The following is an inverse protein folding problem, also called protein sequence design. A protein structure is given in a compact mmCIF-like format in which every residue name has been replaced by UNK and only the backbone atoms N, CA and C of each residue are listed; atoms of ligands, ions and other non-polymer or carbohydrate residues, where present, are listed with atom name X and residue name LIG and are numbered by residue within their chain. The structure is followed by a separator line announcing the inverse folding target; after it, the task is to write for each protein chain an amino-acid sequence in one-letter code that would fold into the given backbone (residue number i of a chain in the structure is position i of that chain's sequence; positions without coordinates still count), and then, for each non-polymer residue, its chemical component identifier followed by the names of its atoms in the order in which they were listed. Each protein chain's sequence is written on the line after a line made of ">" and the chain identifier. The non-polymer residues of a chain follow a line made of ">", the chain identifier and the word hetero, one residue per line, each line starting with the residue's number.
data_IF_978491917656
#
_entry.id   IF_978491917656
#
_cell.length_a   1.000
_cell.length_b   1.000
_cell.length_c   1.000
_cell.angle_alpha   90.00
_cell.angle_beta   90.00
_cell.angle_gamma   90.00
#
_symmetry.space_group_name_H-M   'P 1'
#
loop_
_entity.id
_entity.type
_entity.pdbx_description
1 polymer ?
#
# COMPACT_ATOMS: atom_id res chain seq x y z
N UNK A 1 12.55 13.79 -0.45
CA UNK A 1 12.89 13.97 0.73
C UNK A 1 13.14 15.33 1.46
N UNK A 2 14.02 16.38 1.00
CA UNK A 2 14.79 17.76 1.72
C UNK A 2 13.06 18.31 2.19
N UNK A 3 12.15 18.26 1.61
CA UNK A 3 10.12 18.37 2.17
C UNK A 3 10.47 18.27 3.44
N UNK A 4 9.87 19.47 4.26
CA UNK A 4 8.79 19.16 5.76
C UNK A 4 8.25 19.12 5.54
N UNK A 5 7.24 18.57 6.93
CA UNK A 5 6.47 18.40 7.25
C UNK A 5 4.79 19.11 6.63
N UNK A 6 5.41 20.76 7.06
CA UNK A 6 4.16 21.75 6.82
C UNK A 6 4.72 21.74 5.27
N UNK A 7 5.32 21.55 4.70
CA UNK A 7 5.61 22.26 3.07
C UNK A 7 4.60 21.09 2.56
N UNK A 8 4.47 19.64 2.96
CA UNK A 8 3.61 18.77 2.23
C UNK A 8 2.41 18.93 2.44
N UNK A 9 1.72 19.63 3.46
CA UNK A 9 0.65 19.62 3.85
C UNK A 9 0.15 21.20 3.35
N UNK A 10 0.94 21.91 3.35
CA UNK A 10 0.62 22.95 2.33
C UNK A 10 0.67 22.81 1.05
N UNK A 11 1.64 21.70 0.15
CA UNK A 11 1.38 21.56 -1.31
C UNK A 11 -0.21 20.06 -1.62
N UNK A 12 -0.43 19.64 -0.06
CA UNK A 12 -1.16 18.44 -0.25
C UNK A 12 -2.11 18.61 1.13
N UNK A 13 -2.92 19.56 1.02
CA UNK A 13 -3.92 19.36 2.47
C UNK A 13 -4.12 18.13 2.85
N UNK A 14 -5.00 17.30 1.51
CA UNK A 14 -5.45 16.14 2.26
C UNK A 14 -4.48 15.14 1.30
N UNK A 15 -3.38 14.52 1.82
CA UNK A 15 -2.89 13.49 1.72
C UNK A 15 -3.13 11.89 1.47
N UNK A 16 -3.93 11.58 0.25
CA UNK A 16 -5.00 10.65 0.09
C UNK A 16 -4.15 9.17 0.47
N UNK A 17 -2.77 9.23 0.34
CA UNK A 17 -2.40 7.75 0.22
C UNK A 17 -1.52 7.37 1.38
N UNK A 18 -2.25 6.58 2.18
CA UNK A 18 -1.32 5.70 3.65
C UNK A 18 0.35 5.81 3.94
N UNK A 19 0.56 5.83 2.95
CA UNK A 19 2.37 5.92 2.58
C UNK A 19 2.72 6.44 1.21
N UNK A 20 3.79 7.09 2.03
CA UNK A 20 4.39 7.96 0.46
C UNK A 20 5.96 7.47 0.09
N UNK A 21 6.44 6.60 -0.80
CA UNK A 21 7.34 6.96 -1.10
C UNK A 21 8.18 8.70 -1.53
N UNK A 22 9.53 8.65 -0.67
CA UNK A 22 10.53 9.58 -1.01
C UNK A 22 11.52 9.58 -1.67
N UNK A 23 12.21 10.55 -2.57
CA UNK A 23 13.20 9.83 -3.39
C UNK A 23 13.94 11.25 -3.39
N UNK A 24 15.58 11.42 -3.50
CA UNK A 24 16.57 12.29 -4.10
C UNK A 24 16.45 12.40 -5.33
N UNK A 25 16.39 13.31 -5.56
CA UNK A 25 16.29 14.39 -6.80
C UNK A 25 15.88 13.82 -8.10
N UNK A 26 15.87 12.15 -8.44
CA UNK A 26 14.99 11.74 -8.90
C UNK A 26 13.80 10.63 -8.38
N UNK A 27 13.08 10.22 -9.39
CA UNK A 27 11.56 8.96 -9.00
C UNK A 27 12.97 7.83 -8.92
N UNK A 28 13.80 7.71 -8.99
CA UNK A 28 14.71 5.99 -9.75
C UNK A 28 15.69 6.28 -8.13
N UNK A 29 15.63 7.11 -7.45
CA UNK A 29 16.65 7.39 -6.36
C UNK A 29 15.52 7.09 -4.80
N UNK A 30 15.08 6.15 -4.76
CA UNK A 30 13.80 6.44 -3.89
C UNK A 30 14.57 5.84 -2.39
N UNK A 31 14.62 6.96 -1.48
CA UNK A 31 15.22 7.09 -0.19
C UNK A 31 14.73 6.33 0.83
N UNK A 32 12.80 6.36 0.87
CA UNK A 32 12.66 5.54 1.94
C UNK A 32 10.51 5.66 1.58
N UNK A 33 10.30 5.52 2.65
CA UNK A 33 8.16 5.27 2.44
C UNK A 33 8.74 6.19 4.04
N UNK A 34 7.62 7.05 4.20
CA UNK A 34 6.95 8.06 4.78
C UNK A 34 5.35 7.33 5.41
N UNK A 35 5.17 7.07 6.40
CA UNK A 35 3.64 7.22 6.83
C UNK A 35 3.08 8.20 6.79
N UNK A 36 1.28 8.44 6.39
CA UNK A 36 0.73 9.60 6.55
C UNK A 36 0.12 10.07 8.08
N UNK A 37 0.53 8.83 9.00
CA UNK A 37 -0.07 9.08 10.02
C UNK A 37 1.46 9.78 11.29
N UNK A 38 2.67 9.22 10.12
CA UNK A 38 3.49 9.76 10.94
C UNK A 38 3.52 11.18 10.81
N UNK A 39 3.66 11.62 9.59
CA UNK A 39 3.10 12.87 9.46
C UNK A 39 2.35 13.77 9.91
N UNK A 40 0.96 13.22 10.43
CA UNK A 40 0.03 13.49 11.53
C UNK A 40 0.62 13.92 12.60
N UNK A 41 1.03 12.79 13.20
CA UNK A 41 1.52 13.18 14.71
C UNK A 41 2.66 14.16 14.85
N UNK A 42 3.53 14.23 13.62
CA UNK A 42 4.77 15.30 13.66
C UNK A 42 3.97 16.58 13.87
N UNK A 43 2.68 17.06 12.86
CA UNK A 43 2.29 18.31 12.83
C UNK A 43 1.45 18.27 14.58
N UNK A 44 0.75 17.03 15.26
CA UNK A 44 0.26 17.13 16.23
C UNK A 44 1.14 17.67 17.33
N UNK A 45 2.53 17.11 17.20
CA UNK A 45 3.96 17.51 18.48
C UNK A 45 4.54 18.43 18.24
N UNK A 46 3.88 19.27 17.38
CA UNK A 46 4.51 20.63 16.82
C UNK A 46 6.12 20.47 16.30
N UNK A 47 6.30 19.35 15.47
CA UNK A 47 7.38 19.42 14.64
C UNK A 47 7.23 19.26 13.05
N UNK A 48 6.70 20.18 12.79
CA UNK A 48 6.19 20.53 11.52
C UNK A 48 7.67 21.05 10.41
N UNK A 49 8.37 21.63 11.00
CA UNK A 49 9.50 21.79 10.69
C UNK A 49 10.55 20.09 10.27
N UNK A 50 10.35 19.02 10.51
CA UNK A 50 11.22 17.85 10.66
C UNK A 50 10.54 17.36 8.84
N UNK A 51 12.22 17.02 8.24
CA UNK A 51 12.28 16.88 7.41
C UNK A 51 11.82 15.48 6.58
N UNK A 52 11.01 15.14 5.68
CA UNK A 52 10.38 13.78 5.45
C UNK A 52 11.34 12.54 5.45
N UNK A 53 12.89 12.95 5.51
CA UNK A 53 14.10 11.77 5.69
C UNK A 53 13.84 11.48 7.47
N UNK A 54 14.11 12.23 7.94
CA UNK A 54 13.71 12.10 9.41
C UNK A 54 12.98 10.68 9.80
N UNK A 55 11.45 11.12 8.87
CA UNK A 55 10.44 10.41 9.37
C UNK A 55 10.75 9.08 8.63
N UNK A 56 11.37 8.88 7.37
CA UNK A 56 10.93 8.18 6.65
C UNK A 56 11.63 6.44 7.20
N UNK A 57 10.79 4.95 6.58
CA UNK A 57 11.25 4.21 6.82
C UNK A 57 12.03 3.46 5.66
N UNK A 58 12.91 2.58 5.84
CA UNK A 58 13.45 1.77 4.53
C UNK A 58 12.38 1.61 3.34
N UNK A 59 12.42 1.38 2.31
CA UNK A 59 11.69 1.17 1.67
C UNK A 59 12.18 -0.19 1.60
N UNK A 60 10.76 -1.44 0.89
CA UNK A 60 11.57 -2.43 0.37
C UNK A 60 11.41 -2.49 -1.44
N UNK A 61 12.28 -3.41 -1.88
CA UNK A 61 12.16 -3.15 -3.00
C UNK A 61 12.62 -4.57 -3.55
N UNK A 62 11.41 -4.97 -5.15
CA UNK A 62 11.19 -6.10 -5.67
C UNK A 62 11.42 -5.72 -7.04
N UNK A 63 11.98 -6.66 -7.82
CA UNK A 63 12.25 -7.08 -9.30
C UNK A 63 11.10 -7.05 -10.11
N UNK A 64 10.68 -6.38 -10.91
CA UNK A 64 9.48 -6.27 -11.78
C UNK A 64 9.36 -8.31 -11.86
N UNK A 65 10.31 -8.78 -12.70
CA UNK A 65 10.01 -10.21 -12.87
C UNK A 65 9.82 -11.19 -11.50
N UNK A 66 9.71 -10.62 -10.69
CA UNK A 66 9.37 -11.64 -9.50
C UNK A 66 8.29 -12.29 -9.32
N UNK A 67 7.81 -13.44 -8.56
CA UNK A 67 6.34 -14.03 -8.73
C UNK A 67 6.02 -13.31 -7.25
N UNK A 68 4.23 -13.33 -7.85
CA UNK A 68 3.48 -12.95 -6.82
C UNK A 68 3.59 -13.69 -5.39
N UNK A 69 4.34 -14.75 -5.39
CA UNK A 69 4.54 -15.46 -3.95
C UNK A 69 5.87 -15.16 -3.47
N UNK A 70 6.31 -14.78 -4.56
CA UNK A 70 8.20 -14.29 -3.80
C UNK A 70 7.93 -12.65 -3.24
N UNK A 71 7.28 -11.56 -3.39
CA UNK A 71 6.66 -10.80 -3.57
C UNK A 71 6.10 -10.06 -2.22
N UNK A 72 4.52 -11.62 -2.04
CA UNK A 72 4.26 -11.51 -0.76
C UNK A 72 5.32 -12.16 0.45
N UNK A 73 6.06 -13.01 0.19
CA UNK A 73 6.59 -13.64 1.40
C UNK A 73 8.00 -12.86 1.61
N UNK A 74 8.45 -11.46 0.40
CA UNK A 74 9.32 -10.80 1.15
C UNK A 74 8.67 -9.46 2.12
N UNK A 75 7.33 -8.69 2.01
CA UNK A 75 6.24 -8.25 1.81
C UNK A 75 5.81 -8.64 3.89
N UNK A 76 5.85 -9.80 3.91
CA UNK A 76 5.71 -10.33 4.78
C UNK A 76 6.93 -10.36 6.14
N UNK A 77 8.05 -11.01 5.31
CA UNK A 77 9.51 -11.07 6.03
C UNK A 77 10.06 -9.31 7.00
N UNK A 78 9.77 -8.36 5.67
CA UNK A 78 10.06 -6.76 5.98
C UNK A 78 8.98 -6.36 6.70
N UNK A 79 7.83 -7.05 7.37
CA UNK A 79 6.50 -6.72 7.77
C UNK A 79 6.38 -5.04 6.99
N UNK A 80 6.62 -5.13 5.81
CA UNK A 80 5.78 -3.92 4.89
C UNK A 80 4.65 -4.77 4.41
N UNK A 81 3.96 -3.57 3.99
CA UNK A 81 2.55 -3.84 2.95
C UNK A 81 2.25 -2.83 1.68
N UNK A 82 3.31 -2.53 1.60
CA UNK A 82 3.98 -1.67 0.07
C UNK A 82 5.87 -2.44 -0.51
N UNK A 83 6.20 -2.21 -1.23
CA UNK A 83 6.84 -2.68 -2.07
C UNK A 83 7.20 -1.21 -3.59
N UNK A 84 8.06 -1.31 -3.45
CA UNK A 84 8.98 -0.80 -4.92
C UNK A 84 9.14 -1.87 -5.64
N UNK A 85 8.49 -1.75 -7.19
CA UNK A 85 8.94 -2.58 -8.14
C UNK A 85 9.95 -1.79 -8.77
N UNK A 86 11.36 -2.50 -9.57
CA UNK A 86 12.32 -2.04 -10.31
C UNK A 86 12.52 -3.12 -11.27
N UNK A 87 13.23 -2.39 -12.43
CA UNK A 87 13.65 -3.46 -13.66
C UNK A 87 14.59 -3.84 -13.27
N UNK A 88 15.41 -4.58 -13.88
CA UNK A 88 16.84 -5.07 -14.50
C UNK A 88 18.36 -3.99 -14.10
N UNK A 89 17.71 -2.73 -14.33
CA UNK A 89 18.86 -1.56 -14.38
C UNK A 89 18.54 -0.81 -12.94
N UNK A 90 17.49 -1.09 -12.28
CA UNK A 90 17.48 -0.42 -10.80
C UNK A 90 16.49 0.50 -10.98
N UNK A 91 15.84 0.94 -12.10
CA UNK A 91 14.89 1.74 -12.42
C UNK A 91 13.26 1.74 -11.49
N UNK A 92 13.17 2.88 -10.93
CA UNK A 92 11.67 2.79 -10.65
C UNK A 92 10.59 1.87 -11.43
N UNK A 93 9.64 1.21 -11.58
CA UNK A 93 8.68 0.78 -12.25
C UNK A 93 7.32 1.27 -11.91
N UNK A 94 7.24 1.07 -10.45
CA UNK A 94 6.08 1.29 -10.07
C UNK A 94 6.18 1.02 -8.31
N UNK A 95 4.85 0.93 -7.55
CA UNK A 95 4.54 0.78 -7.05
C UNK A 95 3.14 -0.72 -6.35
N UNK A 96 3.79 -1.58 -5.60
CA UNK A 96 2.89 -2.72 -4.88
C UNK A 96 2.39 -2.99 -3.92
N UNK A 97 1.14 -2.96 -3.62
CA UNK A 97 0.85 -3.33 -2.73
C UNK A 97 0.45 -4.62 -1.83
N UNK A 98 0.29 -4.89 -0.94
CA UNK A 98 0.16 -6.35 -0.20
C UNK A 98 -1.07 -7.03 -0.40
N UNK A 99 -2.16 -5.78 -0.42
CA UNK A 99 -3.93 -6.40 -0.73
C UNK A 99 -3.70 -6.77 -2.39
N UNK A 100 -3.13 -5.86 -3.32
CA UNK A 100 -2.91 -6.31 -4.81
C UNK A 100 -2.57 -7.77 -5.14
N UNK A 101 -1.58 -7.94 -4.30
CA UNK A 101 -1.08 -9.83 -4.15
C UNK A 101 -1.44 -10.64 -4.33
N UNK A 102 -2.26 -10.27 -2.77
CA UNK A 102 -3.47 -11.33 -2.46
C UNK A 102 -4.42 -11.41 -2.75
N UNK A 103 -5.32 -10.06 -3.48
CA UNK A 103 -5.99 -10.62 -4.31
C UNK A 103 -6.09 -11.37 -6.01
N UNK A 104 -4.88 -11.00 -5.96
CA UNK A 104 -4.05 -11.95 -7.56
C UNK A 104 -4.61 -13.39 -7.38
N UNK A 105 -3.59 -13.69 -6.27
CA UNK A 105 -3.31 -14.96 -5.54
C UNK A 105 -4.72 -15.68 -5.38
N UNK A 106 -5.97 -14.75 -4.84
CA UNK A 106 -6.68 -15.42 -4.58
C UNK A 106 -8.07 -15.82 -5.55
N UNK A 107 -7.90 -15.14 -6.52
CA UNK A 107 -8.53 -14.50 -7.43
C UNK A 107 -7.66 -16.00 -8.67
N UNK A 108 -6.41 -16.20 -8.74
CA UNK A 108 -6.54 -17.22 -9.48
C UNK A 108 -7.20 -18.43 -8.76
N UNK A 109 -6.78 -18.73 -7.37
CA UNK A 109 -7.12 -20.22 -6.91
C UNK A 109 -8.77 -20.19 -6.90
N UNK A 110 -9.48 -19.09 -6.58
CA UNK A 110 -11.11 -19.24 -6.97
C UNK A 110 -11.15 -19.45 -8.29
N UNK A 111 -10.65 -18.86 -9.26
CA UNK A 111 -10.93 -19.33 -11.04
C UNK A 111 -10.16 -20.66 -10.95
N UNK A 112 -9.69 -21.68 -10.61
CA UNK A 112 -9.29 -22.94 -10.54
C UNK A 112 -10.10 -23.49 -9.47
N UNK A 113 -10.99 -23.60 -8.73
CA UNK A 113 -11.92 -24.42 -7.88
C UNK A 113 -13.09 -24.27 -8.31
N UNK A 114 -13.70 -22.65 -8.14
CA UNK A 114 -15.42 -22.56 -8.56
C UNK A 114 -15.22 -21.57 -9.81
N UNK A 115 -16.33 -21.26 -10.52
CA UNK A 115 -16.86 -20.33 -11.62
C UNK A 115 -17.60 -19.60 -10.72
N UNK A 116 -17.08 -19.24 -9.43
CA UNK A 116 -18.11 -18.37 -8.60
C UNK A 116 -17.89 -17.68 -7.93
N UNK A 117 -16.44 -16.61 -8.00
CA UNK A 117 -16.35 -15.62 -7.48
C UNK A 117 -15.23 -14.71 -7.61
N UNK A 118 -15.68 -13.45 -8.60
CA UNK A 118 -13.79 -12.72 -9.43
C UNK A 118 -13.34 -11.57 -8.58
N UNK A 119 -14.49 -11.32 -7.50
CA UNK A 119 -13.43 -10.33 -5.97
C UNK A 119 -14.55 -10.54 -4.52
N UNK A 120 -13.58 -10.87 -3.89
CA UNK A 120 -13.87 -10.26 -2.38
C UNK A 120 -14.79 -9.38 -1.69
N UNK A 121 -15.04 -8.47 -3.00
CA UNK A 121 -15.67 -7.21 -2.42
C UNK A 121 -17.33 -7.94 -2.72
N UNK A 122 -17.25 -8.64 -3.55
CA UNK A 122 -19.13 -9.21 -4.52
C UNK A 122 -18.90 -10.31 -3.27
N UNK A 123 -17.92 -11.11 -2.96
CA UNK A 123 -18.32 -12.20 -1.72
C UNK A 123 -18.98 -11.36 -0.25
N UNK A 124 -18.43 -10.43 0.03
CA UNK A 124 -18.36 -9.50 1.01
C UNK A 124 -19.89 -8.54 0.80
N UNK A 125 -20.51 -8.30 -0.26
CA UNK A 125 -22.17 -7.28 -0.96
C UNK A 125 -22.99 -9.11 -0.99
N UNK A 126 -22.50 -10.12 -1.17
CA UNK A 126 -23.59 -11.26 -1.09
C UNK A 126 -23.53 -11.51 0.48
N UNK A 127 -22.83 -11.36 1.28
CA UNK A 127 -23.05 -11.84 2.62
C UNK A 127 -23.44 -10.94 3.19
N UNK A 128 -23.55 -9.71 3.05
CA UNK A 128 -24.54 -8.57 3.65
C UNK A 128 -26.12 -8.65 2.92
N UNK A 129 -26.57 -9.14 2.25
CA UNK A 129 -27.40 -9.28 0.77
C UNK A 129 -28.22 -10.32 2.28
N UNK A 130 -27.47 -11.37 2.09
CA UNK A 130 -28.04 -12.56 2.81
C UNK A 130 -28.68 -12.48 4.13
N UNK A 131 -27.17 -11.19 4.71
CA UNK A 131 -28.28 -11.32 6.40
C UNK A 131 -29.50 -10.27 6.24
N UNK A 132 -29.44 -9.24 5.27
CA UNK A 132 -30.41 -8.27 5.48
C UNK A 132 -32.03 -9.20 5.17
N UNK A 133 -32.12 -10.22 4.38
CA UNK A 133 -32.83 -11.04 3.78
C UNK A 133 -33.49 -12.16 5.22
N UNK A 134 -32.29 -12.22 6.05
CA UNK A 134 -33.03 -12.99 6.94
C UNK A 134 -33.20 -12.38 8.13
N UNK A 135 -32.98 -10.86 8.10
CA UNK A 135 -33.32 -10.07 9.48
C UNK A 135 -34.92 -9.47 9.29
N UNK A 136 -35.31 -9.52 7.71
CA UNK A 136 -35.88 -8.73 7.38
C UNK A 136 -37.57 -10.38 7.16
N UNK A 137 -36.77 -11.91 7.86
CA UNK A 137 -37.44 -12.55 7.71
C UNK A 137 -38.19 -13.22 9.06
N UNK A 138 -37.17 -12.89 10.18
CA UNK A 138 -37.74 -13.29 11.50
C UNK A 138 -38.78 -11.99 11.89
N UNK A 139 -40.03 -13.19 12.61
CA UNK A 139 -41.06 -12.38 13.07
C UNK A 139 -40.67 -11.16 14.49
#
# INVERSE_FOLDING_TARGET
>A
ETLTVDEVFSLHPNVPFARLPIFKDSIDAISGMVRRRDLHKAMVEKKEKTMLINLAKDAVFVPENATADKALRLLLSEHSQLCMVVDEFGSFVGVLAMEDIIESILGQEIFEHDDLAVDMRELAKRKHEVRILKEERSP
#
